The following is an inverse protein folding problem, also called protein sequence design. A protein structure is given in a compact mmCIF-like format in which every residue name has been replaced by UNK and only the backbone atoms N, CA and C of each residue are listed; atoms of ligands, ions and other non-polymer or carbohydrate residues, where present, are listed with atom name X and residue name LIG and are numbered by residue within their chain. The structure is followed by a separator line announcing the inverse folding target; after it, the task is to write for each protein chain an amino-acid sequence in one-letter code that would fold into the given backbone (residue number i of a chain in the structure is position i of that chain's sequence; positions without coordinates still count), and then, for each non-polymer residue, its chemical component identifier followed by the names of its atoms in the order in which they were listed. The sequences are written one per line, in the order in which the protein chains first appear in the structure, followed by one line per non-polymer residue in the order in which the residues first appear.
data_IF_265823405334
#
_entry.id   IF_265823405334
#
_cell.length_a   1.000
_cell.length_b   1.000
_cell.length_c   1.000
_cell.angle_alpha   90.00
_cell.angle_beta   90.00
_cell.angle_gamma   90.00
#
_symmetry.space_group_name_H-M   'P 1'
#
loop_
_entity.id
_entity.type
_entity.pdbx_description
1 polymer ?
#
# COMPACT_ATOMS: atom_id res chain seq x y z
N UNK A 1 -41.48 -52.01 -26.43
CA UNK A 1 -41.97 -51.77 -28.03
C UNK A 1 -41.74 -50.74 -28.31
N UNK A 2 -41.04 -50.18 -29.31
CA UNK A 2 -40.94 -49.06 -30.02
C UNK A 2 -42.06 -48.68 -30.84
N UNK A 3 -42.78 -47.46 -31.67
CA UNK A 3 -41.76 -46.85 -32.47
C UNK A 3 -42.43 -45.47 -32.46
N UNK A 4 -41.81 -44.42 -33.01
CA UNK A 4 -42.00 -43.14 -33.61
C UNK A 4 -43.11 -42.58 -34.20
N UNK A 5 -43.11 -40.97 -34.64
CA UNK A 5 -43.32 -40.71 -35.57
C UNK A 5 -43.64 -39.46 -35.91
N UNK A 6 -42.66 -38.61 -36.98
CA UNK A 6 -42.67 -36.65 -37.03
C UNK A 6 -44.05 -36.48 -37.58
N UNK A 7 -44.56 -35.53 -37.30
CA UNK A 7 -44.42 -34.45 -38.75
C UNK A 7 -45.26 -32.90 -38.66
N UNK A 8 -44.62 -31.98 -38.41
CA UNK A 8 -45.34 -30.35 -39.22
C UNK A 8 -46.74 -30.22 -39.39
N UNK A 9 -46.76 -29.06 -38.70
CA UNK A 9 -47.83 -28.11 -39.75
C UNK A 9 -48.10 -26.41 -39.41
N UNK A 10 -47.70 -25.62 -40.13
CA UNK A 10 -47.92 -24.10 -39.82
C UNK A 10 -48.97 -24.05 -40.50
N UNK A 11 -49.75 -22.73 -40.62
CA UNK A 11 -49.20 -21.57 -40.19
C UNK A 11 -49.96 -20.37 -39.90
N UNK A 12 -50.56 -18.82 -39.94
CA UNK A 12 -49.50 -18.18 -40.80
C UNK A 12 -49.64 -16.71 -40.21
N UNK A 13 -48.98 -16.16 -40.78
CA UNK A 13 -48.75 -14.38 -40.50
C UNK A 13 -49.82 -13.28 -40.13
N UNK A 14 -50.16 -12.60 -39.82
CA UNK A 14 -51.27 -11.23 -39.80
C UNK A 14 -50.59 -10.21 -38.87
N UNK A 15 -50.25 -9.26 -40.13
CA UNK A 15 -50.41 -7.74 -39.75
C UNK A 15 -50.18 -6.66 -38.63
N UNK A 16 -49.17 -5.45 -38.92
CA UNK A 16 -48.76 -4.61 -38.14
C UNK A 16 -49.70 -3.75 -37.78
N UNK A 17 -49.11 -3.34 -36.31
CA UNK A 17 -49.74 -1.97 -35.35
C UNK A 17 -48.98 -0.81 -35.35
N UNK A 18 -48.77 -0.01 -36.18
CA UNK A 18 -47.86 0.69 -35.47
C UNK A 18 -47.97 1.68 -34.23
N UNK A 19 -47.07 1.20 -33.37
CA UNK A 19 -47.15 2.58 -32.44
C UNK A 19 -45.27 3.56 -32.67
N UNK A 20 -45.38 4.61 -32.67
CA UNK A 20 -44.44 5.58 -31.98
C UNK A 20 -43.69 5.25 -30.89
N UNK A 21 -42.95 4.94 -30.29
CA UNK A 21 -41.79 4.82 -29.33
C UNK A 21 -40.78 6.31 -29.77
N UNK A 22 -41.58 7.01 -28.55
CA UNK A 22 -40.14 8.46 -28.11
C UNK A 22 -38.98 8.14 -27.81
N UNK A 23 -37.98 8.73 -27.62
CA UNK A 23 -36.41 8.19 -27.34
C UNK A 23 -37.02 8.12 -25.79
N UNK A 24 -36.81 7.30 -25.14
CA UNK A 24 -36.86 7.53 -23.53
C UNK A 24 -35.24 8.80 -23.13
N UNK A 25 -35.40 9.80 -22.52
CA UNK A 25 -34.49 10.52 -22.07
C UNK A 25 -33.31 9.40 -21.50
N UNK A 26 -32.50 9.47 -22.40
CA UNK A 26 -30.75 8.96 -21.33
C UNK A 26 -31.23 9.57 -19.69
N UNK A 27 -31.11 8.80 -19.06
CA UNK A 27 -30.88 8.84 -17.79
C UNK A 27 -29.20 9.93 -17.77
N UNK A 28 -29.00 10.51 -16.89
CA UNK A 28 -27.60 11.24 -17.46
C UNK A 28 -26.66 9.93 -16.91
N UNK A 29 -25.91 9.89 -17.75
CA UNK A 29 -24.71 9.09 -17.30
C UNK A 29 -23.77 9.39 -15.73
N UNK A 30 -23.90 9.69 -14.69
CA UNK A 30 -23.65 9.88 -13.57
C UNK A 30 -22.44 9.64 -13.62
N UNK A 31 -21.14 10.50 -13.84
CA UNK A 31 -19.71 10.55 -14.27
C UNK A 31 -19.08 10.05 -12.51
N UNK A 32 -18.60 8.49 -12.62
CA UNK A 32 -17.83 8.39 -11.67
C UNK A 32 -17.21 9.59 -10.89
N UNK A 33 -17.46 9.42 -8.92
CA UNK A 33 -17.14 10.74 -8.54
C UNK A 33 -15.56 10.87 -8.84
N UNK A 34 -15.44 12.20 -8.92
CA UNK A 34 -13.94 12.39 -9.31
C UNK A 34 -13.27 11.87 -8.00
N UNK A 35 -12.28 10.90 -7.96
CA UNK A 35 -11.75 10.51 -7.00
C UNK A 35 -11.15 11.54 -6.10
N UNK A 36 -11.05 11.38 -4.47
CA UNK A 36 -10.80 12.63 -3.56
C UNK A 36 -9.48 12.75 -3.43
N UNK A 37 -8.55 13.39 -4.29
CA UNK A 37 -7.22 13.42 -4.23
C UNK A 37 -6.83 14.18 -2.92
N UNK A 38 -6.06 13.22 -1.96
CA UNK A 38 -5.29 14.09 -1.11
C UNK A 38 -3.88 14.49 -1.38
N UNK A 39 -4.08 15.74 -1.45
CA UNK A 39 -2.17 16.39 -1.24
C UNK A 39 -1.98 16.45 -0.71
N UNK A 40 -0.81 15.72 -0.30
CA UNK A 40 -0.08 15.88 1.35
C UNK A 40 1.21 17.18 1.02
N UNK A 41 0.36 17.83 1.76
CA UNK A 41 1.39 18.72 1.69
C UNK A 41 2.18 18.97 2.94
N UNK A 42 2.16 18.39 3.96
CA UNK A 42 2.98 18.77 5.12
C UNK A 42 2.74 17.38 5.72
N UNK A 43 3.33 15.92 5.94
CA UNK A 43 2.89 14.88 6.86
C UNK A 43 4.15 14.56 7.56
N UNK A 44 4.83 14.42 9.03
CA UNK A 44 5.51 13.91 9.23
C UNK A 44 4.91 13.29 10.81
N UNK A 45 5.98 12.10 11.08
CA UNK A 45 5.58 11.24 12.43
C UNK A 45 4.75 9.72 11.97
N UNK A 46 4.60 8.96 12.89
CA UNK A 46 4.38 7.42 12.54
C UNK A 46 2.86 7.29 14.01
N UNK A 47 2.31 6.28 13.53
CA UNK A 47 1.25 5.90 14.35
C UNK A 47 2.04 4.98 15.41
N UNK A 48 3.00 5.13 16.16
CA UNK A 48 3.86 4.67 17.34
C UNK A 48 3.45 4.89 18.17
N UNK A 49 2.89 4.16 19.40
CA UNK A 49 2.90 5.04 20.59
C UNK A 49 4.33 5.51 21.51
N UNK A 50 5.37 5.06 21.06
CA UNK A 50 6.64 5.38 21.41
C UNK A 50 6.80 6.86 20.04
N UNK A 51 7.63 7.97 20.96
CA UNK A 51 7.66 8.90 19.65
C UNK A 51 9.15 8.51 19.04
N UNK A 52 9.08 7.97 17.80
CA UNK A 52 10.27 8.12 17.11
C UNK A 52 10.86 9.17 16.93
N UNK A 53 12.77 8.78 16.93
CA UNK A 53 12.93 10.05 17.11
C UNK A 53 14.86 9.85 15.96
N UNK A 54 15.34 10.56 15.39
CA UNK A 54 16.82 10.68 14.68
C UNK A 54 15.82 9.75 13.34
N UNK A 55 14.97 10.25 12.93
CA UNK A 55 14.41 9.81 11.71
C UNK A 55 14.23 10.54 10.49
N UNK A 56 14.52 11.79 11.00
CA UNK A 56 14.79 12.65 9.54
C UNK A 56 16.00 12.28 8.76
N UNK A 57 16.30 11.72 7.57
CA UNK A 57 17.43 11.84 7.10
C UNK A 57 17.60 12.50 5.91
N UNK A 58 19.05 12.86 5.23
CA UNK A 58 19.42 12.96 4.38
C UNK A 58 19.27 11.83 2.95
N UNK A 59 18.62 11.75 2.09
CA UNK A 59 18.63 10.90 1.01
C UNK A 59 19.41 10.99 0.25
N UNK A 60 20.27 12.01 -0.15
CA UNK A 60 21.38 12.40 -0.91
C UNK A 60 22.52 13.13 -0.66
N UNK A 61 23.78 12.98 -0.77
CA UNK A 61 24.64 13.71 -0.54
C UNK A 61 24.25 15.28 -0.56
N UNK A 62 24.22 15.69 -1.63
CA UNK A 62 23.58 17.37 -1.52
C UNK A 62 22.50 17.71 -0.87
N UNK A 63 22.05 17.25 0.14
CA UNK A 63 20.92 17.32 0.85
C UNK A 63 19.55 17.84 0.42
N UNK A 64 19.58 17.40 -1.28
CA UNK A 64 18.64 18.34 -1.48
C UNK A 64 16.99 17.01 -1.10
N UNK A 65 16.82 16.43 -0.74
CA UNK A 65 15.98 15.03 -0.63
C UNK A 65 16.29 14.38 0.83
N UNK A 66 14.75 14.65 1.62
CA UNK A 66 14.86 14.20 3.28
C UNK A 66 13.95 13.04 3.27
N UNK A 67 14.61 12.10 3.95
CA UNK A 67 13.64 10.96 3.92
C UNK A 67 12.60 11.04 5.96
N UNK A 68 11.92 10.91 5.16
CA UNK A 68 10.79 10.95 7.30
C UNK A 68 9.75 9.66 7.34
N UNK A 69 9.37 9.17 7.80
CA UNK A 69 8.29 8.67 8.22
C UNK A 69 6.77 9.45 8.28
N UNK A 70 5.75 9.18 7.51
CA UNK A 70 4.39 9.73 7.40
C UNK A 70 3.12 9.04 7.55
N UNK A 71 3.10 8.59 8.54
CA UNK A 71 2.26 7.66 8.99
C UNK A 71 2.61 6.44 9.30
N UNK A 72 2.34 5.41 8.54
CA UNK A 72 2.63 3.69 7.61
C UNK A 72 3.79 4.34 7.15
N UNK A 73 3.78 5.04 6.02
CA UNK A 73 4.62 5.78 4.38
C UNK A 73 5.61 5.70 4.82
N UNK A 74 6.86 5.80 4.08
CA UNK A 74 8.04 6.78 3.78
C UNK A 74 7.83 7.84 3.09
N UNK A 75 8.22 8.75 3.59
CA UNK A 75 8.00 10.24 2.25
C UNK A 75 9.63 10.13 1.99
N UNK A 76 9.61 11.13 0.67
CA UNK A 76 11.07 11.39 0.47
C UNK A 76 10.82 12.75 -0.08
N UNK A 77 10.87 13.51 0.33
CA UNK A 77 10.89 15.28 0.19
C UNK A 77 11.66 15.59 -0.55
N UNK A 78 11.47 16.94 -1.55
CA UNK A 78 13.01 17.81 -1.79
C UNK A 78 13.22 18.81 -0.79
N UNK A 79 14.18 19.38 -0.99
CA UNK A 79 13.46 20.58 0.39
C UNK A 79 13.24 21.87 -0.60
N UNK A 80 13.65 22.01 -1.63
CA UNK A 80 13.70 23.23 -1.94
C UNK A 80 12.22 23.12 -3.14
N UNK A 81 11.46 22.36 -3.46
CA UNK A 81 10.39 21.98 -4.10
C UNK A 81 9.17 21.45 -3.20
N UNK A 82 7.59 21.64 -3.78
CA UNK A 82 6.95 20.87 -3.09
C UNK A 82 6.39 19.53 -3.06
N UNK A 83 7.46 18.79 -3.82
CA UNK A 83 7.44 17.70 -4.64
C UNK A 83 8.00 16.55 -3.45
N UNK A 84 6.90 15.84 -2.99
CA UNK A 84 6.79 14.52 -2.23
C UNK A 84 6.28 13.07 -2.90
N UNK A 85 7.68 11.77 -2.56
CA UNK A 85 7.73 10.47 -3.22
C UNK A 85 6.82 9.86 -1.91
N UNK A 86 6.30 8.59 -2.34
CA UNK A 86 6.44 7.65 -0.78
C UNK A 86 6.87 6.90 -1.07
N UNK A 87 7.35 5.52 -0.42
CA UNK A 87 7.30 4.29 -0.41
C UNK A 87 5.70 3.65 0.52
N UNK A 88 5.25 3.34 -0.02
CA UNK A 88 3.67 2.98 0.29
C UNK A 88 4.17 1.50 1.02
N UNK A 89 4.27 1.32 2.28
CA UNK A 89 3.74 0.30 2.85
C UNK A 89 2.43 -0.30 2.73
N UNK A 90 2.54 -1.74 3.00
CA UNK A 90 1.59 -2.97 2.64
C UNK A 90 0.71 -2.58 3.86
N UNK A 91 -0.69 -2.69 3.79
CA UNK A 91 -1.44 -2.90 5.15
C UNK A 91 -1.40 -3.30 6.17
N UNK A 92 -0.91 -4.53 5.74
CA UNK A 92 -0.26 -5.37 6.91
C UNK A 92 0.86 -4.61 7.66
N UNK A 93 1.63 -3.66 7.46
CA UNK A 93 2.48 -2.49 8.14
C UNK A 93 1.72 -1.57 9.04
N UNK A 94 1.50 -1.62 10.61
CA UNK A 94 0.83 -1.32 11.34
C UNK A 94 1.53 0.41 11.62
N UNK A 95 2.29 0.40 11.44
CA UNK A 95 3.83 1.67 11.69
C UNK A 95 5.16 1.67 11.87
N UNK A 96 5.91 2.56 11.49
CA UNK A 96 7.55 2.97 11.00
C UNK A 96 7.77 3.34 12.73
N UNK A 97 9.01 2.40 13.18
CA UNK A 97 9.34 2.78 14.70
C UNK A 97 10.67 3.15 14.43
N UNK A 98 11.44 2.60 13.60
CA UNK A 98 13.18 3.44 13.28
C UNK A 98 13.48 3.75 11.81
N UNK A 99 14.25 4.43 11.12
CA UNK A 99 15.16 4.60 9.95
C UNK A 99 16.58 4.53 10.42
N UNK A 100 17.36 4.00 8.80
CA UNK A 100 18.38 4.08 9.10
C UNK A 100 18.57 4.10 7.58
N UNK A 101 19.65 4.95 7.09
CA UNK A 101 20.44 5.27 5.07
C UNK A 101 21.75 4.94 5.90
N UNK A 102 22.33 3.64 4.46
CA UNK A 102 23.41 3.47 4.44
C UNK A 102 24.25 4.63 4.45
N UNK A 103 25.80 4.30 4.58
CA UNK A 103 26.87 5.81 4.31
C UNK A 103 26.69 5.94 2.34
N UNK A 104 26.32 5.44 1.36
CA UNK A 104 26.71 5.75 0.31
C UNK A 104 25.05 5.89 -0.18
N UNK A 105 24.23 6.13 0.52
CA UNK A 105 22.89 6.18 0.69
C UNK A 105 21.76 5.40 -0.21
N UNK A 106 22.44 4.28 -0.62
CA UNK A 106 21.90 3.21 -1.37
C UNK A 106 20.94 2.51 -0.62
N UNK A 107 21.21 2.08 0.78
CA UNK A 107 19.72 1.35 0.88
C UNK A 107 19.69 2.66 2.13
N UNK A 108 18.13 1.63 2.29
CA UNK A 108 17.37 2.13 3.67
C UNK A 108 16.51 1.36 3.93
N UNK A 109 17.24 1.03 5.27
CA UNK A 109 16.52 0.56 6.56
C UNK A 109 15.48 0.87 7.30
N UNK A 110 14.00 0.23 7.50
CA UNK A 110 12.89 0.62 8.18
C UNK A 110 12.80 -0.27 8.62
N UNK A 111 12.31 0.17 10.61
CA UNK A 111 11.56 -0.63 11.68
C UNK A 111 10.57 -0.70 11.63
N UNK A 112 10.08 -1.74 11.51
CA UNK A 112 7.90 -1.50 11.00
C UNK A 112 7.36 -2.77 13.09
N UNK A 113 6.47 -2.30 12.91
CA UNK A 113 5.51 -3.09 13.50
C UNK A 113 4.56 -3.76 12.56
N UNK A 114 4.52 -5.10 12.56
CA UNK A 114 3.61 -5.48 11.09
C UNK A 114 2.67 -6.54 11.94
N UNK A 115 1.31 -6.86 11.48
CA UNK A 115 0.17 -7.11 12.05
C UNK A 115 0.65 -8.75 11.30
N UNK A 116 0.22 -9.66 12.62
CA UNK A 116 0.40 -10.93 11.76
C UNK A 116 -0.53 -11.56 11.59
N UNK A 117 -0.64 -12.45 10.30
CA UNK A 117 -1.45 -13.14 9.92
C UNK A 117 -2.21 -14.23 10.92
N UNK A 118 -3.93 -14.14 11.56
CA UNK A 118 -3.82 -15.35 12.46
C UNK A 118 -3.50 -16.40 12.14
N UNK A 119 -2.71 -17.25 13.08
CA UNK A 119 -2.10 -18.61 13.01
C UNK A 119 -3.39 -19.36 12.71
N UNK A 120 -3.09 -20.57 11.80
CA UNK A 120 -3.94 -21.31 11.08
C UNK A 120 -5.21 -22.01 12.19
N UNK A 121 -5.81 -21.79 13.00
CA UNK A 121 -6.75 -22.69 13.84
C UNK A 121 -6.52 -21.83 15.66
N UNK A 122 -6.41 -20.36 15.42
CA UNK A 122 -6.11 -19.74 16.66
C UNK A 122 -7.62 -19.13 16.40
N UNK A 123 -8.76 -19.18 17.23
CA UNK A 123 -9.92 -19.08 17.46
C UNK A 123 -9.81 -17.41 17.93
N UNK A 124 -11.22 -16.79 17.70
CA UNK A 124 -11.23 -15.13 17.28
C UNK A 124 -10.97 -14.08 18.27
N UNK A 125 -10.50 -14.65 19.55
CA UNK A 125 -9.60 -13.80 20.46
C UNK A 125 -7.98 -13.75 20.16
N UNK A 126 -7.41 -14.28 19.71
CA UNK A 126 -5.92 -14.00 19.20
C UNK A 126 -5.76 -12.46 19.52
N UNK A 127 -5.50 -11.91 20.58
CA UNK A 127 -5.10 -10.44 20.21
C UNK A 127 -3.84 -9.90 19.33
N UNK A 128 -4.05 -9.17 18.47
CA UNK A 128 -3.49 -8.88 17.08
C UNK A 128 -2.09 -8.48 17.19
N UNK A 129 -1.34 -10.00 17.43
CA UNK A 129 0.30 -9.77 17.45
C UNK A 129 0.78 -9.01 16.77
N UNK A 130 1.29 -8.05 16.76
CA UNK A 130 2.12 -6.77 16.26
C UNK A 130 3.60 -7.67 16.18
N UNK A 131 4.03 -8.15 15.05
CA UNK A 131 5.60 -8.76 14.95
C UNK A 131 6.37 -7.16 14.61
N UNK A 132 8.21 -7.62 15.24
CA UNK A 132 8.86 -6.66 14.61
C UNK A 132 9.52 -7.00 13.32
N UNK A 133 10.16 -6.59 12.42
CA UNK A 133 10.83 -6.61 10.98
C UNK A 133 11.42 -5.63 11.12
N UNK A 134 12.85 -5.46 10.19
CA UNK A 134 13.35 -4.69 9.31
C UNK A 134 13.28 -4.71 8.30
N UNK A 135 12.45 -3.76 7.02
CA UNK A 135 12.82 -4.36 5.94
C UNK A 135 14.13 -2.83 5.63
N UNK A 136 14.78 -3.75 4.47
CA UNK A 136 15.61 -2.87 3.79
C UNK A 136 15.22 -2.89 2.39
N UNK A 137 15.39 -1.33 1.66
CA UNK A 137 15.07 -0.96 0.21
C UNK A 137 16.53 -0.87 -0.20
N UNK A 138 17.18 -0.97 -1.67
CA UNK A 138 17.41 -0.74 -2.41
C UNK A 138 16.77 0.81 -3.04
N UNK A 139 17.73 2.07 -3.12
CA UNK A 139 17.36 3.34 -3.52
C UNK A 139 17.94 3.59 -4.98
N UNK A 140 19.07 2.89 -5.22
CA UNK A 140 19.71 2.75 -6.63
C UNK A 140 18.71 2.47 -7.71
N UNK A 141 17.81 1.73 -8.08
CA UNK A 141 16.92 1.37 -8.69
C UNK A 141 16.10 2.19 -9.41
N UNK A 142 15.54 1.92 -10.62
CA UNK A 142 14.37 2.90 -10.93
C UNK A 142 13.43 3.09 -10.59
N UNK A 143 12.69 3.39 -9.07
CA UNK A 143 12.04 3.38 -8.22
C UNK A 143 12.93 2.09 -7.25
N UNK A 144 11.96 2.76 -5.98
CA UNK A 144 12.65 1.43 -4.52
C UNK A 144 11.74 0.73 -4.77
N UNK A 145 12.77 -0.12 -4.60
CA UNK A 145 12.61 -1.73 -4.25
C UNK A 145 13.24 -2.36 -3.12
N UNK A 146 12.16 -3.17 -2.32
CA UNK A 146 12.18 -4.10 -1.09
C UNK A 146 13.27 -5.15 -1.94
N UNK A 147 14.82 -4.65 -1.15
CA UNK A 147 16.05 -5.96 -0.89
C UNK A 147 15.70 -7.19 -0.04
N UNK A 148 15.35 -6.24 0.85
CA UNK A 148 15.63 -7.90 2.10
C UNK A 148 14.36 -7.44 3.52
N UNK A 149 13.97 -8.48 3.87
CA UNK A 149 13.06 -8.20 5.39
C UNK A 149 13.44 -9.32 6.03
N UNK A 150 13.75 -8.61 7.45
CA UNK A 150 14.70 -9.30 8.35
C UNK A 150 13.65 -9.64 9.71
N UNK A 151 13.07 -10.80 9.69
CA UNK A 151 12.25 -10.80 11.55
C UNK A 151 12.57 -10.78 12.35
N UNK A 152 12.86 -9.63 13.01
CA UNK A 152 13.40 -10.08 14.89
C UNK A 152 12.10 -10.61 15.47
N UNK A 153 13.23 -11.43 15.86
CA UNK A 153 13.05 -13.03 16.78
C UNK A 153 12.88 -12.36 17.98
N UNK A 154 12.05 -11.85 18.76
CA UNK A 154 12.06 -11.34 20.36
C UNK A 154 10.20 -11.41 20.64
N UNK A 155 10.37 -11.38 22.30
CA UNK A 155 9.09 -11.98 22.53
C UNK A 155 8.48 -10.84 23.23
N UNK A 156 9.73 -9.63 23.71
CA UNK A 156 8.53 -8.47 24.79
C UNK A 156 8.94 -7.40 24.49
N UNK A 157 10.05 -7.30 22.75
CA UNK A 157 10.28 -6.07 22.40
C UNK A 157 8.87 -5.35 21.56
N UNK A 158 8.53 -4.42 21.93
CA UNK A 158 6.87 -3.51 20.77
C UNK A 158 7.59 -2.52 20.05
N UNK A 159 9.21 -2.65 19.85
CA UNK A 159 9.36 -1.20 19.16
C UNK A 159 10.89 -2.00 18.55
N UNK A 160 11.42 -1.52 17.42
CA UNK A 160 12.87 -1.10 17.03
C UNK A 160 12.80 0.10 17.29
N UNK A 161 13.78 -0.03 18.10
CA UNK A 161 14.07 1.80 18.74
C UNK A 161 14.74 2.07 18.19
N UNK A 162 15.83 1.45 17.66
CA UNK A 162 17.43 2.56 16.68
C UNK A 162 17.49 1.44 15.49
N UNK A 163 18.04 2.05 14.17
CA UNK A 163 19.10 1.06 13.19
C UNK A 163 19.95 2.13 13.01
N UNK A 164 21.09 1.22 12.33
CA UNK A 164 22.52 1.88 11.46
C UNK A 164 23.01 1.06 10.95
N UNK A 165 23.21 1.66 9.82
CA UNK A 165 24.33 0.71 9.41
C UNK A 165 26.01 0.85 9.77
N UNK A 166 26.70 -0.24 9.69
CA UNK A 166 27.97 -0.63 9.64
C UNK A 166 28.56 0.58 8.61
N UNK A 167 29.44 1.74 8.80
CA UNK A 167 30.29 2.45 8.06
C UNK A 167 31.01 1.51 6.57
N UNK A 168 31.51 0.31 6.42
CA UNK A 168 31.49 -0.22 5.82
C UNK A 168 30.11 -0.97 4.51
N UNK A 169 29.33 -1.07 4.84
CA UNK A 169 28.05 -0.60 4.50
C UNK A 169 27.21 -2.25 4.38
N UNK A 170 28.32 -3.72 5.27
CA UNK A 170 28.25 -4.63 5.20
C UNK A 170 27.05 -4.89 5.99
#
# INVERSE_FOLDING_TARGET
MANESKRSLQPPAHRASTASSHPSPMAPQTEPPQGLALDLVHAYGSQNDASIRDCVLFADEAGRYIVYPAGRHIAFRHTEFADMNFIKQPIAVHSVTALAISYDRNYLAVGERVRRAPAEGSGSNAATGLQLQVTVYDLRSAGVKQARTIECLTSEATNVSCLTFSHDGR
#
